data_IF_137010681553
#
_entry.id   IF_137010681553
#
_cell.length_a   1.000
_cell.length_b   1.000
_cell.length_c   1.000
_cell.angle_alpha   90.00
_cell.angle_beta   90.00
_cell.angle_gamma   90.00
#
_symmetry.space_group_name_H-M   'P 1'
#
loop_
_entity.id
_entity.type
_entity.pdbx_description
1 polymer ?
#
# COMPACT_ATOMS: atom_id res chain seq x y z
N UNK A 1 -32.14 12.43 -14.25
CA UNK A 1 -31.63 13.23 -14.43
C UNK A 1 -30.44 12.45 -13.70
N UNK A 2 -29.12 12.91 -13.99
CA UNK A 2 -28.08 12.24 -13.29
C UNK A 2 -27.65 13.79 -12.91
N UNK A 3 -27.64 13.50 -11.39
CA UNK A 3 -27.86 14.31 -10.63
C UNK A 3 -26.49 14.68 -9.80
N UNK A 4 -26.14 15.64 -9.30
CA UNK A 4 -24.47 16.22 -9.54
C UNK A 4 -24.03 15.39 -7.79
N UNK A 5 -24.94 14.75 -7.27
CA UNK A 5 -24.52 13.95 -6.11
C UNK A 5 -23.86 12.69 -6.47
N UNK A 6 -24.54 12.46 -7.71
CA UNK A 6 -23.87 11.11 -8.24
C UNK A 6 -22.15 11.36 -8.93
N UNK A 7 -22.31 12.55 -9.41
CA UNK A 7 -20.73 12.71 -9.91
C UNK A 7 -19.37 13.13 -8.57
N UNK A 8 -20.23 13.17 -7.41
CA UNK A 8 -19.29 13.28 -6.34
C UNK A 8 -19.39 12.19 -5.76
N UNK A 9 -20.00 10.98 -5.76
CA UNK A 9 -19.62 9.71 -5.20
C UNK A 9 -18.98 9.19 -6.61
N UNK A 10 -18.90 9.31 -7.84
CA UNK A 10 -17.98 8.77 -8.83
C UNK A 10 -16.49 9.10 -8.13
N UNK A 11 -16.76 10.59 -7.85
CA UNK A 11 -14.98 11.34 -7.52
C UNK A 11 -14.28 10.45 -6.27
N UNK A 12 -15.19 10.37 -5.34
CA UNK A 12 -14.65 10.06 -3.99
C UNK A 12 -14.40 8.79 -4.48
N UNK A 13 -15.28 7.79 -4.85
CA UNK A 13 -15.13 6.40 -5.03
C UNK A 13 -13.26 6.11 -5.99
N UNK A 14 -13.44 6.67 -6.85
CA UNK A 14 -12.44 6.85 -7.93
C UNK A 14 -10.70 7.77 -7.19
N UNK A 15 -11.13 8.43 -6.65
CA UNK A 15 -9.90 9.18 -5.38
C UNK A 15 -9.82 8.09 -4.66
N UNK A 16 -10.79 7.60 -4.05
CA UNK A 16 -10.19 6.28 -2.62
C UNK A 16 -9.25 5.35 -3.32
N UNK A 17 -10.18 4.67 -4.57
CA UNK A 17 -9.34 3.30 -4.83
C UNK A 17 -8.23 4.00 -5.93
N UNK A 18 -8.23 4.96 -6.77
CA UNK A 18 -6.73 5.14 -7.38
C UNK A 18 -5.56 5.63 -5.83
N UNK A 19 -6.07 6.22 -4.60
CA UNK A 19 -4.88 6.61 -3.81
C UNK A 19 -4.38 5.47 -3.79
N UNK A 20 -5.38 4.29 -2.67
CA UNK A 20 -5.30 3.23 -2.11
C UNK A 20 -4.27 2.03 -3.35
N UNK A 21 -4.52 2.32 -4.07
CA UNK A 21 -3.85 1.57 -5.83
C UNK A 21 -1.87 1.96 -5.40
N UNK A 22 -2.10 2.94 -5.33
CA UNK A 22 -1.12 3.98 -6.08
C UNK A 22 -0.08 3.74 -4.05
N UNK A 23 -0.65 4.07 -2.88
CA UNK A 23 -0.18 3.66 -1.74
C UNK A 23 0.55 2.17 -1.84
N UNK A 24 -0.28 1.18 -2.28
CA UNK A 24 0.08 -0.64 -2.04
C UNK A 24 1.22 -0.18 -3.21
N UNK A 25 1.17 0.10 -4.56
CA UNK A 25 2.38 -0.33 -4.87
C UNK A 25 3.90 0.67 -4.55
N UNK A 26 3.42 1.67 -3.96
CA UNK A 26 4.61 1.85 -3.64
C UNK A 26 5.40 1.50 -2.46
N UNK A 27 4.92 1.16 -1.55
CA UNK A 27 4.73 0.17 -0.61
C UNK A 27 5.25 -0.97 -1.02
N UNK A 28 4.84 -1.65 -1.73
CA UNK A 28 5.37 -2.47 -2.55
C UNK A 28 6.40 -2.59 -2.79
N UNK A 29 7.12 -2.15 -3.45
CA UNK A 29 8.36 -1.25 -4.36
C UNK A 29 9.21 -1.13 -3.14
N UNK A 30 8.93 -0.81 -2.06
CA UNK A 30 10.15 -0.25 -0.79
C UNK A 30 10.02 -1.80 -0.39
N UNK A 31 9.32 -2.83 0.15
CA UNK A 31 9.17 -3.45 1.05
C UNK A 31 9.91 -4.73 -0.20
N UNK A 32 9.83 -4.93 -1.66
CA UNK A 32 10.27 -5.91 -2.65
C UNK A 32 11.73 -5.56 -2.72
N UNK A 33 12.08 -4.12 -2.88
CA UNK A 33 13.43 -3.78 -3.34
C UNK A 33 14.29 -3.82 -1.49
N UNK A 34 13.83 -3.49 -0.55
CA UNK A 34 14.30 -3.79 0.40
C UNK A 34 14.92 -5.08 1.43
N UNK A 35 14.14 -6.21 0.48
CA UNK A 35 14.25 -8.04 0.60
C UNK A 35 15.39 -8.01 -0.30
N UNK A 36 15.81 -7.43 -2.02
CA UNK A 36 16.21 -7.49 -2.31
C UNK A 36 17.79 -6.92 -1.86
N UNK A 37 17.90 -5.94 -1.47
CA UNK A 37 19.33 -5.65 -0.92
C UNK A 37 19.94 -5.94 0.06
N UNK A 38 18.60 -6.24 1.38
CA UNK A 38 19.27 -7.41 2.38
C UNK A 38 18.23 -8.37 2.42
N UNK A 39 18.91 -9.33 2.49
CA UNK A 39 17.75 -10.49 2.50
C UNK A 39 18.08 -11.06 3.97
N UNK A 40 17.81 -10.32 4.71
CA UNK A 40 17.95 -10.84 6.48
C UNK A 40 16.42 -11.48 6.51
N UNK A 41 16.69 -12.36 7.96
CA UNK A 41 15.51 -13.04 8.07
C UNK A 41 14.25 -12.38 8.58
N UNK A 42 14.76 -10.94 9.22
CA UNK A 42 13.69 -10.16 9.50
C UNK A 42 13.18 -9.75 8.19
N UNK A 43 13.41 -9.08 7.32
CA UNK A 43 13.17 -8.76 6.16
C UNK A 43 12.13 -9.93 5.12
N UNK A 44 12.84 -10.85 5.23
CA UNK A 44 11.79 -12.08 4.47
C UNK A 44 10.79 -12.95 5.08
N UNK A 45 10.96 -12.21 6.64
CA UNK A 45 9.77 -12.55 8.25
C UNK A 45 8.27 -11.55 7.29
N UNK A 46 8.96 -10.20 7.11
CA UNK A 46 8.23 -9.05 7.24
C UNK A 46 7.50 -9.34 5.47
N UNK A 47 8.26 -9.21 4.35
CA UNK A 47 7.12 -9.95 2.93
C UNK A 47 6.80 -10.93 3.43
N UNK A 48 6.60 -11.93 3.88
CA UNK A 48 6.14 -13.44 4.31
C UNK A 48 4.70 -12.83 5.16
N UNK A 49 5.08 -12.20 6.08
CA UNK A 49 3.46 -11.81 6.72
C UNK A 49 2.78 -10.42 6.29
N UNK A 50 2.95 -9.88 5.08
CA UNK A 50 2.41 -8.97 4.50
C UNK A 50 1.95 -9.74 3.05
N UNK A 51 2.46 -10.71 2.51
CA UNK A 51 1.77 -11.30 1.53
C UNK A 51 0.74 -12.92 2.02
N UNK A 52 0.54 -12.98 3.49
CA UNK A 52 -0.93 -13.67 3.99
C UNK A 52 -1.72 -13.13 3.84
N UNK A 53 -2.05 -11.86 3.49
CA UNK A 53 -3.11 -10.66 3.20
C UNK A 53 -4.19 -10.96 2.33
N UNK A 54 -3.21 -12.31 1.28
CA UNK A 54 -4.15 -12.14 0.01
C UNK A 54 -5.10 -13.52 0.39
N UNK A 55 -4.75 -14.53 1.32
CA UNK A 55 -5.71 -15.33 2.66
C UNK A 55 -6.80 -15.05 2.98
N UNK A 56 -6.99 -13.85 3.41
CA UNK A 56 -7.93 -13.36 4.21
C UNK A 56 -8.94 -12.83 3.74
N UNK A 57 -10.36 -13.43 4.12
CA UNK A 57 -11.44 -12.84 4.11
C UNK A 57 -11.41 -11.53 4.15
N UNK A 58 -12.18 -10.67 3.20
CA UNK A 58 -12.56 -9.27 3.70
C UNK A 58 -13.36 -8.76 5.31
N UNK A 59 -14.00 -9.60 5.58
CA UNK A 59 -14.75 -9.28 6.50
C UNK A 59 -13.86 -9.15 8.20
N UNK A 60 -12.77 -10.34 7.91
CA UNK A 60 -11.63 -10.55 8.67
C UNK A 60 -10.43 -9.03 9.05
N UNK A 61 -10.14 -8.84 7.40
CA UNK A 61 -9.59 -7.37 7.05
C UNK A 61 -10.53 -6.26 7.96
N UNK A 62 -11.59 -6.31 7.84
CA UNK A 62 -12.44 -4.86 8.45
C UNK A 62 -12.26 -5.37 9.82
N UNK A 63 -13.09 -6.32 10.53
CA UNK A 63 -12.63 -6.98 12.32
C UNK A 63 -11.35 -6.27 12.18
N UNK A 64 -10.29 -6.60 11.97
CA UNK A 64 -8.93 -6.31 12.28
C UNK A 64 -8.32 -4.84 11.97
N UNK A 65 -8.93 -4.23 11.49
CA UNK A 65 -8.64 -3.07 10.79
C UNK A 65 -9.72 -2.16 12.04
N UNK A 66 -10.92 -2.32 12.19
CA UNK A 66 -11.93 -1.57 13.34
C UNK A 66 -11.36 -1.71 14.40
N UNK A 67 -11.09 -2.50 14.87
CA UNK A 67 -10.89 -2.84 16.46
C UNK A 67 -9.42 -2.37 17.08
N UNK A 68 -8.26 -2.23 16.39
CA UNK A 68 -7.07 -1.54 16.70
C UNK A 68 -7.24 -0.05 16.23
N UNK A 69 -7.94 0.26 16.05
CA UNK A 69 -8.61 1.79 15.08
C UNK A 69 -9.52 2.64 16.19
N UNK A 70 -10.22 1.59 16.59
CA UNK A 70 -11.17 2.40 17.62
C UNK A 70 -10.37 2.32 18.84
N UNK A 71 -9.63 1.35 18.88
CA UNK A 71 -8.61 1.38 20.19
C UNK A 71 -7.48 2.80 20.58
N UNK A 72 -7.24 2.70 19.11
CA UNK A 72 -6.35 4.03 19.05
C UNK A 72 -6.95 5.61 19.06
N UNK A 73 -8.30 5.65 18.37
CA UNK A 73 -9.23 6.75 18.54
C UNK A 73 -9.26 6.89 20.03
N UNK A 74 -9.88 6.08 20.45
CA UNK A 74 -9.77 6.11 22.02
C UNK A 74 -8.72 6.49 23.08
N UNK A 75 -7.60 6.45 22.45
CA UNK A 75 -6.56 7.14 23.53
C UNK A 75 -5.86 8.39 22.39
N UNK A 76 -6.33 8.83 21.22
CA UNK A 76 -5.99 10.17 20.66
C UNK A 76 -6.68 10.87 20.92
N UNK A 77 -8.61 10.61 21.52
CA UNK A 77 -9.39 11.42 21.90
C UNK A 77 -8.84 11.85 23.45
N UNK A 78 -8.47 10.46 24.72
CA UNK A 78 -8.11 10.71 25.56
C UNK A 78 -6.66 12.06 25.62
N UNK A 79 -6.19 11.64 24.75
CA UNK A 79 -5.08 12.19 24.90
C UNK A 79 -5.09 13.96 24.41
N UNK A 80 -6.23 14.15 23.30
CA UNK A 80 -6.40 15.26 23.09
C UNK A 80 -7.13 16.02 24.01
N UNK A 81 -8.22 15.69 24.96
CA UNK A 81 -8.97 15.93 25.28
C UNK A 81 -8.47 16.57 27.17
N UNK A 82 -7.28 15.60 27.09
CA UNK A 82 -6.23 16.02 28.31
C UNK A 82 -5.41 17.40 27.95
N UNK A 83 -4.81 17.53 26.52
CA UNK A 83 -4.20 18.57 26.44
C UNK A 83 -4.38 19.34 25.72
N UNK A 84 -5.84 19.69 24.86
CA UNK A 84 -6.46 20.13 24.24
C UNK A 84 -7.50 20.95 24.47
N UNK A 85 -8.30 20.49 25.38
CA UNK A 85 -9.74 20.46 25.60
C UNK A 85 -10.51 19.90 24.80
N UNK A 86 -10.59 19.58 23.45
CA UNK A 86 -11.86 19.47 22.31
C UNK A 86 -11.44 18.19 22.05
N UNK A 87 -12.85 17.62 22.40
CA UNK A 87 -13.30 15.89 21.50
C UNK A 87 -12.72 16.07 20.23
N UNK A 88 -11.86 15.26 20.10
CA UNK A 88 -11.66 14.73 18.46
C UNK A 88 -12.31 13.95 17.70
N UNK A 89 -13.31 13.12 18.75
CA UNK A 89 -14.28 11.98 18.45
C UNK A 89 -13.38 10.78 17.81
N UNK A 90 -14.21 9.74 17.20
CA UNK A 90 -13.08 8.66 16.37
C UNK A 90 -12.94 9.52 15.02
N UNK A 91 -11.78 9.63 15.10
CA UNK A 91 -11.26 10.63 13.65
C UNK A 91 -11.04 9.48 12.69
N UNK A 92 -10.23 8.46 13.50
CA UNK A 92 -9.49 7.45 12.58
C UNK A 92 -10.79 6.55 11.85
N UNK A 93 -11.77 5.73 13.02
CA UNK A 93 -12.36 4.78 12.50
C UNK A 93 -13.59 5.58 12.25
N UNK A 94 -13.95 6.57 12.36
CA UNK A 94 -15.50 7.45 11.49
C UNK A 94 -14.88 8.12 9.98
N UNK A 95 -13.51 8.07 10.11
CA UNK A 95 -13.05 9.12 8.25
C UNK A 95 -12.95 7.62 7.26
N UNK A 96 -12.51 8.56 6.70
CA UNK A 96 -11.91 7.60 5.14
C UNK A 96 -10.67 6.66 5.42
N UNK A 97 -9.66 6.73 6.25
CA UNK A 97 -8.90 6.38 6.63
C UNK A 97 -8.87 4.82 7.06
N UNK A 98 -9.87 4.29 7.89
CA UNK A 98 -9.93 3.13 8.19
C UNK A 98 -9.81 2.46 6.98
N UNK A 99 -11.06 3.35 6.01
CA UNK A 99 -11.53 1.97 4.82
C UNK A 99 -9.92 2.52 3.73
N UNK A 100 -9.41 3.16 3.77
CA UNK A 100 -8.33 3.25 3.10
C UNK A 100 -7.11 2.75 3.78
N UNK A 101 -6.76 2.33 4.45
CA UNK A 101 -5.94 1.47 5.16
C UNK A 101 -6.30 -0.08 4.81
N UNK A 102 -7.54 -0.32 5.21
CA UNK A 102 -8.18 -1.50 5.06
C UNK A 102 -8.06 -2.25 3.09
N UNK A 103 -8.37 -1.09 2.20
CA UNK A 103 -8.11 -1.30 1.07
C UNK A 103 -6.07 -2.03 0.86
N UNK A 104 -5.37 -0.53 1.65
CA UNK A 104 -4.02 -1.26 1.37
C UNK A 104 -3.67 -2.06 2.27
N UNK A 105 -3.97 -2.87 3.33
CA UNK A 105 -3.82 -4.11 3.31
C UNK A 105 -3.98 -5.54 2.43
N UNK A 106 -5.29 -5.53 2.09
CA UNK A 106 -5.95 -5.93 1.41
C UNK A 106 -4.67 -6.20 -0.40
N UNK A 107 -4.89 -5.21 -0.51
CA UNK A 107 -3.94 -4.69 -2.12
C UNK A 107 -2.34 -5.31 -2.43
N UNK A 108 -1.73 -4.85 -0.67
CA UNK A 108 -0.11 -4.81 -0.34
C UNK A 108 0.12 -6.54 -1.28
N UNK A 109 -0.38 -7.22 -0.78
CA UNK A 109 -0.10 -8.89 -1.03
C UNK A 109 0.13 -8.91 -2.52
N UNK A 110 -0.56 -8.58 -3.60
CA UNK A 110 -0.78 -8.55 -4.67
C UNK A 110 0.04 -7.56 -5.46
N UNK A 111 0.55 -6.67 -4.88
CA UNK A 111 1.14 -5.45 -5.76
C UNK A 111 2.60 -5.77 -5.37
N UNK A 112 3.28 -6.56 -3.96
CA UNK A 112 3.97 -7.14 -3.64
C UNK A 112 4.48 -8.44 -4.37
N UNK A 113 3.87 -9.46 -4.55
CA UNK A 113 4.11 -10.42 -5.60
C UNK A 113 4.41 -9.95 -6.80
N UNK A 114 3.44 -8.90 -7.29
CA UNK A 114 3.60 -8.41 -8.36
C UNK A 114 5.33 -7.70 -8.73
N UNK A 115 5.17 -7.01 -7.65
CA UNK A 115 6.92 -6.30 -7.44
C UNK A 115 8.19 -7.20 -7.74
N UNK A 116 7.67 -8.34 -6.84
CA UNK A 116 8.96 -9.46 -6.57
C UNK A 116 8.85 -9.78 -7.99
N UNK A 117 7.91 -10.44 -8.69
CA UNK A 117 8.14 -11.23 -9.95
C UNK A 117 9.10 -9.81 -11.11
N UNK A 118 8.24 -8.96 -10.88
CA UNK A 118 9.30 -7.87 -11.88
C UNK A 118 10.85 -7.32 -11.80
N UNK A 119 10.74 -7.55 -10.40
CA UNK A 119 12.25 -7.77 -9.67
C UNK A 119 13.23 -8.96 -10.23
N UNK A 120 12.69 -9.84 -9.93
CA UNK A 120 12.86 -11.24 -10.39
C UNK A 120 14.00 -11.39 -12.06
N UNK A 121 12.97 -10.49 -12.94
CA UNK A 121 13.11 -10.73 -14.06
C UNK A 121 14.24 -10.09 -14.43
N UNK A 122 15.10 -8.99 -13.85
CA UNK A 122 16.10 -8.15 -13.71
C UNK A 122 17.28 -8.98 -12.87
N UNK A 123 18.48 -9.21 -14.30
CA UNK A 123 19.13 -10.37 -13.32
C UNK A 123 20.48 -9.32 -12.62
N UNK A 124 20.15 -9.77 -11.16
CA UNK A 124 21.48 -9.21 -10.57
C UNK A 124 22.89 -9.12 -11.01
N UNK A 125 23.44 -9.27 -12.28
CA UNK A 125 24.51 -8.31 -12.82
C UNK A 125 24.39 -6.78 -12.99
N UNK A 126 23.06 -6.76 -13.18
CA UNK A 126 22.48 -4.88 -13.24
C UNK A 126 22.72 -4.26 -12.03
N UNK A 127 22.98 -4.67 -10.80
CA UNK A 127 22.92 -4.60 -9.61
C UNK A 127 24.49 -3.96 -9.67
N UNK A 128 25.33 -5.18 -9.87
CA UNK A 128 26.33 -5.22 -9.52
C UNK A 128 27.50 -4.12 -10.59
N UNK A 129 26.61 -3.73 -11.90
CA UNK A 129 27.20 -3.23 -12.56
C UNK A 129 27.20 -1.73 -12.18
N UNK A 130 25.93 -1.63 -11.12
CA UNK A 130 25.44 0.12 -10.90
C UNK A 130 26.24 0.14 -10.02
N UNK A 131 26.77 -0.58 -8.92
CA UNK A 131 27.53 -0.28 -8.04
C UNK A 131 28.72 -0.20 -8.68
N UNK A 132 29.20 -1.06 -9.15
CA UNK A 132 30.48 -0.38 -9.85
C UNK A 132 30.64 0.57 -10.47
N UNK A 133 29.19 1.57 -11.26
CA UNK A 133 29.24 2.56 -11.75
C UNK A 133 29.56 4.09 -10.30
N UNK A 134 29.32 3.12 -9.41
CA UNK A 134 29.24 4.21 -7.46
C UNK A 134 28.02 4.40 -8.12
N UNK A 135 26.72 4.07 -8.45
CA UNK A 135 25.14 4.17 -8.15
C UNK A 135 25.12 3.77 -6.52
N UNK A 136 24.19 4.62 -5.92
CA UNK A 136 23.69 4.37 -4.89
C UNK A 136 22.37 3.26 -4.90
N UNK A 137 22.16 2.75 -4.53
CA UNK A 137 21.10 2.06 -4.09
C UNK A 137 19.88 2.48 -4.44
N UNK A 138 19.45 3.64 -3.72
CA UNK A 138 18.24 4.47 -4.25
C UNK A 138 17.96 4.91 -5.88
N UNK A 139 19.83 5.14 -6.18
CA UNK A 139 19.64 6.11 -7.38
C UNK A 139 19.34 4.63 -8.48
N UNK A 140 19.85 3.32 -7.99
CA UNK A 140 19.67 1.92 -9.13
C UNK A 140 18.11 1.56 -9.11
N UNK A 141 17.42 2.27 -8.18
CA UNK A 141 15.89 1.55 -7.91
C UNK A 141 14.92 2.71 -8.84
N UNK A 142 15.52 3.95 -8.52
CA UNK A 142 14.46 4.87 -9.72
C UNK A 142 14.95 5.13 -11.34
N UNK A 143 16.59 4.69 -11.03
CA UNK A 143 16.89 4.68 -12.60
C UNK A 143 17.28 3.81 -13.25
N UNK A 144 17.12 2.77 -12.66
CA UNK A 144 17.40 1.30 -13.49
C UNK A 144 16.06 0.72 -13.46
N UNK A 145 15.78 0.34 -12.10
CA UNK A 145 14.20 -0.84 -11.72
C UNK A 145 13.17 -0.29 -12.07
N UNK A 146 13.02 0.96 -11.88
CA UNK A 146 11.53 1.35 -12.38
C UNK A 146 11.51 1.53 -13.43
N UNK A 147 12.11 2.05 -14.22
CA UNK A 147 11.95 2.32 -15.51
C UNK A 147 11.67 0.84 -16.39
N UNK A 148 12.35 0.06 -15.83
CA UNK A 148 12.87 -1.73 -16.32
C UNK A 148 11.17 -2.34 -15.95
N UNK A 149 10.70 -1.68 -14.92
CA UNK A 149 9.60 -2.30 -14.61
C UNK A 149 8.80 -1.52 -14.79
N UNK A 150 8.37 -0.52 -15.94
CA UNK A 150 6.90 0.74 -15.87
C UNK A 150 6.13 -0.23 -16.34
N UNK A 151 6.78 -1.22 -17.36
CA UNK A 151 5.32 -1.64 -17.65
C UNK A 151 4.61 -2.74 -16.79
N UNK A 152 5.10 -3.11 -15.93
CA UNK A 152 4.55 -4.15 -15.10
C UNK A 152 3.99 -3.24 -13.97
N UNK A 153 4.13 -1.86 -13.90
CA UNK A 153 3.86 -0.62 -12.90
C UNK A 153 2.97 -0.14 -13.06
N UNK A 154 2.29 -0.03 -14.46
CA UNK A 154 0.92 0.64 -15.14
C UNK A 154 0.24 -0.36 -15.79
N UNK A 155 0.65 -2.16 -15.68
CA UNK A 155 -0.26 -3.04 -15.52
C UNK A 155 -1.06 -3.71 -13.95
N UNK A 156 -0.10 -3.23 -12.79
CA UNK A 156 -0.03 -3.99 -11.91
C UNK A 156 -1.15 -2.47 -11.20
N UNK A 157 -1.19 -1.02 -11.58
CA UNK A 157 -2.13 -0.28 -10.85
C UNK A 157 -3.46 -0.42 -11.33
N UNK A 158 -3.57 -0.38 -13.01
CA UNK A 158 -4.89 -0.71 -13.74
C UNK A 158 -5.03 -1.95 -12.73
N UNK A 159 -4.35 -2.63 -12.95
CA UNK A 159 -5.21 -4.13 -12.44
C UNK A 159 -5.83 -3.74 -11.05
N UNK A 160 -4.85 -3.27 -10.02
CA UNK A 160 -5.99 -3.09 -8.43
C UNK A 160 -7.42 -1.70 -8.85
N UNK A 161 -7.00 -0.64 -9.57
CA UNK A 161 -7.77 0.10 -9.72
C UNK A 161 -8.93 -0.50 -10.36
N UNK A 162 -8.88 -1.39 -11.40
CA UNK A 162 -10.17 -2.64 -11.98
C UNK A 162 -10.71 -3.31 -10.54
N UNK A 163 -9.81 -3.66 -9.48
CA UNK A 163 -10.74 -4.73 -8.74
C UNK A 163 -11.02 -3.87 -7.32
N UNK A 164 -10.58 -2.53 -7.35
CA UNK A 164 -11.17 -1.80 -6.07
C UNK A 164 -12.70 -1.00 -6.23
N UNK A 165 -12.42 -0.86 -7.80
CA UNK A 165 -13.71 -0.18 -8.86
C UNK A 165 -14.97 -1.36 -8.70
N UNK A 166 -14.38 -2.79 -8.47
CA UNK A 166 -15.09 -3.87 -8.27
C UNK A 166 -16.11 -4.18 -6.99
N UNK A 167 -15.35 -3.72 -5.97
CA UNK A 167 -15.91 -3.77 -4.81
C UNK A 167 -16.79 -3.00 -4.01
N UNK A 168 -17.08 -2.21 -4.97
CA UNK A 168 -17.70 -0.95 -4.42
C UNK A 168 -19.14 -0.70 -5.80
#
# INVERSE_FOLDING_TARGET
MVDDSFFELIRNSFLLGFGAALISVILALFLGYGKRMLPGKTTILSVRTASIGYAIPGTVIAVGVIIPFAWLDGRIDAFMQSSFGISSGLILSGTIVAVMFAYVVRFLAISLQTVESGLEKIKPSMDDAARSLGCLPRETLFKIHIPLMKKDIVHLLQCLFSLVGCEF
#
